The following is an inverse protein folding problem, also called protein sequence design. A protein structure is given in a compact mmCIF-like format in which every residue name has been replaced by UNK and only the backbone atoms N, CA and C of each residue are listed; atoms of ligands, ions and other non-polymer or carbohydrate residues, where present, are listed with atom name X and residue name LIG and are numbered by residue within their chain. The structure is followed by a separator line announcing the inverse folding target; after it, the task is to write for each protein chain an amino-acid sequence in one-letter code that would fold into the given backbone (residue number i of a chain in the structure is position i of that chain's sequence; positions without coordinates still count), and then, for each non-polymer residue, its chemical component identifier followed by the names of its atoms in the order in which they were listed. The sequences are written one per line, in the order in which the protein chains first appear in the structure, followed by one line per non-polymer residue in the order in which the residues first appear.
data_IF_279136964410
#
_entry.id   IF_279136964410
#
_cell.length_a   1.000
_cell.length_b   1.000
_cell.length_c   1.000
_cell.angle_alpha   90.00
_cell.angle_beta   90.00
_cell.angle_gamma   90.00
#
_symmetry.space_group_name_H-M   'P 1'
#
loop_
_entity.id
_entity.type
_entity.pdbx_description
1 polymer ?
#
# COMPACT_ATOMS: atom_id res chain seq x y z
N UNK A 1 -26.95 -15.44 11.00
CA UNK A 1 -26.47 -14.86 11.42
C UNK A 1 -25.31 -14.70 12.69
N UNK A 2 -24.46 -15.93 12.81
CA UNK A 2 -23.06 -15.37 12.68
C UNK A 2 -22.07 -14.89 11.84
N UNK A 3 -22.11 -15.19 10.53
CA UNK A 3 -21.49 -14.62 9.53
C UNK A 3 -21.73 -12.81 9.53
N UNK A 4 -23.42 -12.55 9.89
CA UNK A 4 -23.57 -11.26 9.67
C UNK A 4 -23.34 -10.51 10.87
N UNK A 5 -23.16 -11.12 11.96
CA UNK A 5 -22.53 -10.33 13.55
C UNK A 5 -20.99 -10.13 12.77
N UNK A 6 -20.75 -11.08 11.96
CA UNK A 6 -18.34 -11.05 12.03
C UNK A 6 -18.28 -9.62 11.10
N UNK A 7 -19.62 -9.79 9.86
CA UNK A 7 -19.33 -8.23 9.02
C UNK A 7 -19.68 -7.03 9.98
N UNK A 8 -20.92 -7.07 11.11
CA UNK A 8 -20.76 -5.66 11.00
C UNK A 8 -19.80 -5.40 12.36
N UNK A 9 -19.61 -6.23 13.39
CA UNK A 9 -17.93 -6.00 14.16
C UNK A 9 -17.05 -5.75 13.29
N UNK A 10 -16.44 -6.24 11.81
CA UNK A 10 -15.96 -5.44 11.69
C UNK A 10 -15.66 -4.49 11.01
N UNK A 11 -17.08 -4.20 10.25
CA UNK A 11 -17.22 -2.47 9.83
C UNK A 11 -17.13 -1.81 11.34
N UNK A 12 -17.86 -1.80 12.45
CA UNK A 12 -17.30 -0.97 13.30
C UNK A 12 -15.81 -1.02 14.04
N UNK A 13 -14.77 -2.45 13.88
CA UNK A 13 -13.73 -1.85 14.14
C UNK A 13 -12.74 -1.21 13.28
N UNK A 14 -12.88 -1.23 11.98
CA UNK A 14 -12.51 -0.53 10.59
C UNK A 14 -12.63 0.85 11.39
N UNK A 15 -14.08 1.46 11.88
CA UNK A 15 -14.45 3.04 11.89
C UNK A 15 -13.63 3.07 12.90
N UNK A 16 -12.92 2.44 14.46
CA UNK A 16 -12.21 2.70 15.42
C UNK A 16 -10.84 2.72 14.81
N UNK A 17 -10.19 2.17 13.74
CA UNK A 17 -9.33 2.62 12.64
C UNK A 17 -9.01 3.88 12.51
N UNK A 18 -9.00 4.43 13.41
CA UNK A 18 -8.29 5.85 12.68
C UNK A 18 -7.35 5.43 11.88
N UNK A 19 -7.29 6.35 10.70
CA UNK A 19 -6.80 6.44 9.55
C UNK A 19 -5.41 7.27 10.34
N UNK A 20 -4.63 6.42 11.01
CA UNK A 20 -3.58 7.96 11.13
C UNK A 20 -2.80 8.47 10.44
N UNK A 21 -3.48 8.46 9.21
CA UNK A 21 -3.25 9.96 8.41
C UNK A 21 -3.54 11.13 8.98
N UNK A 22 -4.75 11.42 10.05
CA UNK A 22 -4.96 12.22 10.21
C UNK A 22 -4.28 13.32 11.37
N UNK A 23 -3.53 12.43 12.33
CA UNK A 23 -2.77 11.98 13.34
C UNK A 23 -1.28 12.75 12.75
N UNK A 24 -0.86 11.88 11.60
CA UNK A 24 0.55 12.61 11.15
C UNK A 24 0.80 13.84 10.80
N UNK A 25 -0.24 14.02 9.89
CA UNK A 25 -0.54 15.38 9.22
C UNK A 25 -0.50 16.60 9.87
N UNK A 26 -1.50 16.45 11.06
CA UNK A 26 -1.47 17.25 12.12
C UNK A 26 0.30 17.87 12.58
N UNK A 27 0.72 16.60 13.23
CA UNK A 27 2.33 16.99 13.51
C UNK A 27 3.06 17.45 12.50
N UNK A 28 3.12 17.01 11.61
CA UNK A 28 4.08 17.73 10.46
C UNK A 28 3.60 18.60 9.97
N UNK A 29 2.01 19.25 9.87
CA UNK A 29 1.95 20.54 9.78
C UNK A 29 2.29 21.61 10.50
N UNK A 30 2.47 21.15 12.03
CA UNK A 30 2.54 22.04 13.56
C UNK A 30 4.23 22.14 13.09
N UNK A 31 5.06 21.26 12.50
CA UNK A 31 6.34 21.16 12.73
C UNK A 31 7.02 22.88 11.36
N UNK A 32 7.51 23.61 12.27
CA UNK A 32 7.96 24.81 11.29
C UNK A 32 9.09 24.68 10.05
N UNK A 33 9.88 23.27 10.51
CA UNK A 33 10.57 22.97 9.55
C UNK A 33 10.39 21.79 8.60
N UNK A 34 10.28 22.15 6.85
CA UNK A 34 9.61 21.43 6.01
C UNK A 34 10.36 20.37 5.48
N UNK A 35 11.48 20.21 6.53
CA UNK A 35 12.64 18.97 6.21
C UNK A 35 11.91 17.61 6.53
N UNK A 36 10.94 17.43 7.51
CA UNK A 36 10.33 16.60 7.94
C UNK A 36 8.94 16.03 6.99
N UNK A 37 8.24 16.93 6.29
CA UNK A 37 6.95 16.88 5.16
C UNK A 37 7.93 16.62 3.72
N UNK A 38 8.86 16.94 3.59
CA UNK A 38 9.75 16.61 2.53
C UNK A 38 10.16 14.51 2.46
N UNK A 39 10.72 14.57 3.68
CA UNK A 39 10.75 13.45 4.33
C UNK A 39 9.40 12.36 4.29
N UNK A 40 8.23 12.43 4.83
CA UNK A 40 7.41 12.15 4.17
C UNK A 40 7.05 11.70 3.07
N UNK A 41 6.80 12.98 1.91
CA UNK A 41 6.63 12.63 0.93
C UNK A 41 7.64 11.50 -0.14
N UNK A 42 8.75 11.64 -0.14
CA UNK A 42 9.96 10.65 -0.67
C UNK A 42 9.40 9.52 0.34
N UNK A 43 9.02 9.05 1.54
CA UNK A 43 8.42 8.12 1.73
C UNK A 43 7.43 7.57 1.45
N UNK A 44 6.01 8.00 1.10
CA UNK A 44 5.07 7.92 0.19
C UNK A 44 5.37 7.24 -1.42
N UNK A 45 6.63 8.08 -1.71
CA UNK A 45 6.60 7.51 -3.00
C UNK A 45 7.57 6.40 -2.80
N UNK A 46 8.56 5.96 -2.38
CA UNK A 46 9.24 5.05 -2.16
C UNK A 46 8.83 3.77 -1.42
N UNK A 47 7.40 4.06 -0.69
CA UNK A 47 6.50 2.79 -0.21
C UNK A 47 5.14 2.46 -1.49
N UNK A 48 4.99 3.25 -2.25
CA UNK A 48 4.98 3.00 -3.09
C UNK A 48 5.73 2.30 -4.82
N UNK A 49 6.67 2.66 -4.65
CA UNK A 49 7.44 2.52 -6.05
C UNK A 49 7.12 1.11 -5.54
N UNK A 50 7.70 0.02 -4.68
CA UNK A 50 7.77 -1.41 -4.31
C UNK A 50 6.89 -2.21 -5.08
N UNK A 51 5.30 -2.21 -4.42
CA UNK A 51 4.49 -2.60 -5.29
C UNK A 51 4.69 -3.01 -7.17
N UNK A 52 4.49 -1.25 -7.71
CA UNK A 52 5.02 -0.95 -8.78
C UNK A 52 5.52 -2.01 -9.56
N UNK A 53 7.35 -2.17 -8.88
CA UNK A 53 8.20 -3.55 -8.98
C UNK A 53 7.75 -4.73 -9.01
N UNK A 54 7.43 -4.98 -7.84
CA UNK A 54 7.07 -6.36 -7.67
C UNK A 54 5.93 -6.65 -8.81
N UNK A 55 4.89 -5.84 -9.01
CA UNK A 55 3.66 -6.58 -10.66
C UNK A 55 4.73 -6.39 -11.69
N UNK A 56 5.71 -5.28 -12.14
CA UNK A 56 6.38 -5.52 -13.66
C UNK A 56 6.85 -6.47 -13.16
N UNK A 57 8.36 -6.97 -12.05
CA UNK A 57 8.83 -8.42 -12.37
C UNK A 57 8.35 -9.45 -12.07
N UNK A 58 6.99 -9.55 -11.67
CA UNK A 58 5.95 -10.63 -11.86
C UNK A 58 5.50 -10.96 -13.04
N UNK A 59 4.96 -9.95 -13.99
CA UNK A 59 4.58 -9.92 -15.76
C UNK A 59 5.42 -10.14 -16.17
N UNK A 60 7.05 -9.64 -16.26
CA UNK A 60 8.03 -10.25 -16.98
C UNK A 60 8.46 -11.64 -16.85
N UNK A 61 8.43 -12.21 -15.82
CA UNK A 61 8.26 -13.38 -15.04
C UNK A 61 7.41 -14.34 -16.03
N UNK A 62 6.69 -14.42 -15.75
CA UNK A 62 5.48 -14.96 -16.38
C UNK A 62 5.55 -14.85 -18.17
N UNK A 63 5.81 -13.62 -18.17
CA UNK A 63 6.13 -13.56 -19.71
C UNK A 63 7.25 -14.49 -20.52
N UNK A 64 8.15 -14.11 -19.98
CA UNK A 64 9.34 -15.10 -20.12
C UNK A 64 9.38 -16.98 -20.05
N UNK A 65 8.19 -17.16 -18.69
CA UNK A 65 8.11 -18.64 -18.71
C UNK A 65 7.08 -18.89 -19.76
N UNK A 66 6.39 -18.13 -20.40
CA UNK A 66 5.64 -18.45 -21.11
C UNK A 66 5.87 -18.99 -22.88
N UNK A 67 6.79 -17.91 -22.85
CA UNK A 67 7.80 -17.82 -24.20
C UNK A 67 8.69 -18.77 -24.07
N UNK A 68 8.95 -19.04 -23.30
CA UNK A 68 10.12 -20.37 -22.96
C UNK A 68 9.05 -21.39 -23.36
N UNK A 69 8.08 -21.94 -22.62
CA UNK A 69 7.63 -22.98 -22.99
C UNK A 69 7.18 -23.22 -24.46
N UNK A 70 6.31 -21.95 -25.17
CA UNK A 70 6.09 -21.93 -26.62
C UNK A 70 7.57 -22.61 -27.64
N UNK A 71 8.70 -21.69 -27.15
CA UNK A 71 9.54 -22.15 -27.78
C UNK A 71 10.01 -23.78 -27.48
N UNK A 72 9.98 -24.77 -26.81
CA UNK A 72 9.80 -25.99 -26.54
C UNK A 72 8.56 -27.14 -27.23
N UNK A 73 7.40 -26.62 -27.79
CA UNK A 73 6.66 -27.40 -28.53
C UNK A 73 6.54 -26.72 -29.75
#
# INVERSE_FOLDING_TARGET
MKRFLLTVLFIVVSFSANAQCAMCRAVLESETDNSMAEGVNNGIIYLAAIPYLLMGGLIWFIYKSRKKANKGA
#
